data_IF_543080366000
#
_entry.id   IF_543080366000
#
_cell.length_a   1.000
_cell.length_b   1.000
_cell.length_c   1.000
_cell.angle_alpha   90.00
_cell.angle_beta   90.00
_cell.angle_gamma   90.00
#
_symmetry.space_group_name_H-M   'P 1'
#
loop_
_entity.id
_entity.type
_entity.pdbx_description
1 polymer ?
#
# COMPACT_ATOMS: atom_id res chain seq x y z
N UNK A 1 -19.00 -33.99 1.93
CA UNK A 1 -19.94 -34.96 1.63
C UNK A 1 -20.55 -35.57 0.44
N UNK A 2 -19.82 -36.58 -0.33
CA UNK A 2 -19.39 -37.35 -1.56
C UNK A 2 -21.25 -37.24 -1.97
N UNK A 3 -21.24 -36.65 -3.47
CA UNK A 3 -22.61 -37.30 -4.17
C UNK A 3 -22.09 -37.76 -5.27
N UNK A 4 -22.82 -38.76 -5.78
CA UNK A 4 -23.09 -39.75 -7.07
C UNK A 4 -24.19 -38.97 -7.54
N UNK A 5 -23.51 -38.91 -9.31
CA UNK A 5 -24.46 -38.64 -10.15
C UNK A 5 -25.00 -39.75 -10.60
N UNK A 6 -26.14 -40.31 -11.72
CA UNK A 6 -26.25 -41.42 -12.18
C UNK A 6 -25.26 -42.22 -12.93
N UNK A 7 -24.60 -41.25 -13.38
CA UNK A 7 -23.86 -42.12 -14.38
C UNK A 7 -21.96 -42.54 -13.86
N UNK A 8 -21.99 -42.89 -12.77
CA UNK A 8 -20.68 -43.06 -11.97
C UNK A 8 -19.31 -42.36 -12.21
N UNK A 9 -19.71 -41.28 -12.51
CA UNK A 9 -18.57 -40.24 -12.81
C UNK A 9 -18.06 -39.78 -11.31
N UNK A 10 -17.06 -39.76 -11.20
CA UNK A 10 -15.92 -39.18 -9.82
C UNK A 10 -15.96 -38.11 -10.10
N UNK A 11 -16.96 -37.06 -9.69
CA UNK A 11 -16.79 -35.60 -9.10
C UNK A 11 -16.21 -35.23 -7.89
N UNK A 12 -14.87 -34.86 -8.47
CA UNK A 12 -14.14 -34.09 -7.76
C UNK A 12 -14.70 -32.56 -7.55
N UNK A 13 -15.15 -32.39 -7.10
CA UNK A 13 -15.71 -31.32 -6.32
C UNK A 13 -14.93 -30.73 -5.25
N UNK A 14 -13.51 -29.90 -5.95
CA UNK A 14 -12.86 -28.98 -5.23
C UNK A 14 -13.17 -28.38 -4.89
N UNK A 15 -13.88 -28.14 -3.33
CA UNK A 15 -14.10 -26.79 -2.53
C UNK A 15 -13.15 -26.60 -2.65
N UNK A 16 -12.23 -25.52 -3.37
CA UNK A 16 -11.20 -24.20 -2.71
C UNK A 16 -11.87 -23.77 -2.69
N UNK A 17 -13.18 -22.93 -1.87
CA UNK A 17 -13.49 -21.78 -1.32
C UNK A 17 -12.99 -21.51 0.26
N UNK A 18 -11.74 -21.31 0.48
CA UNK A 18 -11.44 -20.67 1.10
C UNK A 18 -11.83 -19.09 0.73
N UNK A 19 -12.64 -18.25 1.28
CA UNK A 19 -13.41 -16.99 0.72
C UNK A 19 -12.67 -16.24 1.54
N UNK A 20 -11.51 -15.72 0.39
CA UNK A 20 -10.14 -14.73 1.10
C UNK A 20 -11.08 -13.72 1.55
N UNK A 21 -10.58 -13.08 2.74
CA UNK A 21 -10.57 -11.97 3.30
C UNK A 21 -10.33 -10.98 2.54
N UNK A 22 -11.59 -10.26 1.70
CA UNK A 22 -10.90 -8.87 1.29
C UNK A 22 -11.11 -7.66 2.09
N UNK A 23 -10.18 -6.85 1.64
CA UNK A 23 -9.46 -5.79 2.72
C UNK A 23 -9.38 -4.55 1.37
N UNK A 24 -10.22 -3.27 1.93
CA UNK A 24 -9.89 -2.33 0.97
C UNK A 24 -8.43 -1.37 1.86
N UNK A 25 -7.81 -0.79 1.50
CA UNK A 25 -7.31 0.56 2.12
C UNK A 25 -7.56 1.49 1.44
N UNK A 26 -7.96 2.87 1.67
CA UNK A 26 -8.26 3.45 1.58
C UNK A 26 -7.25 5.20 1.24
N UNK A 27 -6.39 5.56 -0.02
CA UNK A 27 -5.80 6.08 0.60
C UNK A 27 -4.51 5.25 0.55
N UNK A 28 -3.33 5.69 -0.95
CA UNK A 28 -1.91 5.27 -0.75
C UNK A 28 -0.86 5.91 -0.30
N UNK A 29 -1.17 6.71 0.75
CA UNK A 29 0.12 7.58 1.64
C UNK A 29 0.40 6.96 2.45
N UNK A 30 1.47 7.25 3.55
CA UNK A 30 1.84 7.09 4.69
C UNK A 30 1.71 6.10 5.18
N UNK A 31 0.10 6.68 6.17
CA UNK A 31 -0.47 5.53 6.76
C UNK A 31 -1.55 4.41 5.84
N UNK A 32 -1.38 4.49 4.33
CA UNK A 32 -1.99 3.13 3.93
C UNK A 32 -0.60 2.11 3.55
N UNK A 33 1.14 2.68 3.53
CA UNK A 33 1.61 2.26 3.25
C UNK A 33 2.16 1.59 4.51
N UNK A 34 2.58 2.01 6.12
CA UNK A 34 2.41 1.32 6.95
C UNK A 34 1.15 0.17 7.45
N UNK A 35 0.39 0.34 7.28
CA UNK A 35 -0.93 -0.51 7.18
C UNK A 35 -0.55 -1.69 6.68
N UNK A 36 -0.58 -1.25 5.12
CA UNK A 36 -0.22 -2.48 3.76
C UNK A 36 0.94 -3.04 4.58
N UNK A 37 1.84 -2.67 5.13
CA UNK A 37 3.46 -3.81 5.47
C UNK A 37 2.85 -4.33 6.57
N UNK A 38 2.01 -4.08 7.51
CA UNK A 38 1.18 -5.02 8.58
C UNK A 38 0.81 -6.33 8.00
N UNK A 39 -0.14 -6.09 6.99
CA UNK A 39 -1.26 -7.23 6.52
C UNK A 39 0.30 -8.19 5.78
N UNK A 40 1.13 -7.48 5.17
CA UNK A 40 2.05 -8.34 4.08
C UNK A 40 2.99 -8.93 4.89
N UNK A 41 3.57 -8.14 6.47
CA UNK A 41 3.74 -8.95 7.93
C UNK A 41 3.43 -10.26 8.09
N UNK A 42 1.87 -9.97 8.28
CA UNK A 42 1.19 -11.12 8.53
C UNK A 42 1.29 -12.23 8.45
N UNK A 43 1.60 -12.63 6.59
CA UNK A 43 2.14 -13.40 5.94
C UNK A 43 0.90 -14.21 5.31
N UNK A 44 -0.16 -13.74 5.96
CA UNK A 44 -1.64 -14.97 5.68
C UNK A 44 -1.94 -14.47 4.45
N UNK A 45 -2.01 -15.77 3.97
CA UNK A 45 -2.20 -15.81 2.17
C UNK A 45 -3.49 -15.80 1.79
N UNK A 46 -4.71 -15.73 3.03
CA UNK A 46 -6.45 -15.86 2.99
C UNK A 46 -6.33 -14.12 2.71
N UNK A 47 -5.66 -13.42 2.66
CA UNK A 47 -5.92 -11.80 2.25
C UNK A 47 -6.04 -12.22 1.26
N UNK A 48 -6.78 -11.18 0.75
CA UNK A 48 -7.01 -9.91 -0.72
C UNK A 48 -6.82 -8.70 -0.73
N UNK A 49 -6.06 -7.74 -1.04
CA UNK A 49 -5.67 -6.72 -0.43
C UNK A 49 -5.82 -5.44 -1.43
N UNK A 50 -7.05 -4.50 -1.71
CA UNK A 50 -7.16 -3.69 -2.79
C UNK A 50 -6.85 -2.49 -2.33
N UNK A 51 -6.21 -1.62 -2.94
CA UNK A 51 -5.52 -0.27 -2.37
C UNK A 51 -5.86 1.11 -3.60
N UNK A 52 -7.00 2.06 -2.56
CA UNK A 52 -7.57 2.56 -3.60
C UNK A 52 -6.65 4.38 -3.84
N UNK A 53 -5.97 4.72 -4.97
CA UNK A 53 -5.33 5.93 -4.72
C UNK A 53 -5.88 6.96 -5.47
N UNK A 54 -6.01 8.11 -5.37
CA UNK A 54 -6.91 9.54 -6.36
C UNK A 54 -5.83 9.80 -6.82
N UNK A 55 -4.33 9.72 -6.66
CA UNK A 55 -3.13 10.16 -7.84
C UNK A 55 -2.72 8.47 -8.25
N UNK A 56 -1.92 9.02 -8.93
CA UNK A 56 -0.94 8.02 -10.11
C UNK A 56 0.54 7.99 -9.18
N UNK A 57 0.66 7.98 -7.86
CA UNK A 57 1.90 7.58 -6.78
C UNK A 57 1.27 7.40 -5.50
N UNK A 58 1.89 6.36 -4.98
CA UNK A 58 2.17 5.67 -3.74
C UNK A 58 3.19 5.94 -2.57
N UNK A 59 2.61 6.37 -1.27
CA UNK A 59 3.92 7.14 -0.34
C UNK A 59 3.79 8.04 0.18
N UNK A 60 4.02 8.92 -0.82
CA UNK A 60 4.37 10.44 -0.54
C UNK A 60 3.14 10.59 0.31
N UNK A 61 2.29 10.88 -0.45
CA UNK A 61 0.78 11.56 0.14
C UNK A 61 0.92 13.14 -0.18
N UNK A 62 0.29 13.74 0.05
CA UNK A 62 0.23 15.45 0.01
C UNK A 62 1.84 15.86 0.32
N UNK A 63 2.19 15.35 1.84
CA UNK A 63 3.00 15.96 2.59
C UNK A 63 4.54 15.98 2.19
N UNK A 64 4.76 15.35 1.24
CA UNK A 64 6.15 14.08 0.67
C UNK A 64 5.73 14.19 -0.73
N UNK A 65 5.04 15.40 -1.09
CA UNK A 65 4.96 15.12 -2.75
C UNK A 65 4.29 16.86 -3.07
N UNK A 66 5.04 17.05 -4.62
CA UNK A 66 4.86 18.57 -4.88
C UNK A 66 3.10 19.07 -4.46
N UNK A 67 2.29 18.46 -3.77
CA UNK A 67 1.06 18.97 -3.25
C UNK A 67 0.97 19.55 -2.22
N UNK A 68 2.42 19.28 -1.32
CA UNK A 68 2.52 19.96 0.06
C UNK A 68 4.11 20.06 0.26
N UNK A 69 4.97 20.24 -0.50
CA UNK A 69 6.09 20.24 -0.09
C UNK A 69 6.79 20.79 -2.37
N UNK A 70 7.82 21.50 -1.24
CA UNK A 70 8.50 22.46 -2.33
C UNK A 70 10.09 21.76 -2.16
N UNK A 71 10.87 22.39 -2.89
CA UNK A 71 12.84 21.56 -2.72
C UNK A 71 13.47 22.46 -1.30
N UNK A 72 13.25 23.09 -0.85
CA UNK A 72 13.22 23.92 0.69
C UNK A 72 12.70 22.87 1.91
N UNK A 73 11.70 22.22 1.56
CA UNK A 73 11.01 21.99 2.62
C UNK A 73 11.86 20.93 3.09
N UNK A 74 11.61 20.31 4.50
CA UNK A 74 12.09 19.24 5.27
C UNK A 74 11.63 18.44 6.22
N UNK A 75 11.48 17.32 6.24
CA UNK A 75 11.02 16.56 7.36
C UNK A 75 11.22 16.88 8.85
N UNK A 76 10.27 16.55 9.47
CA UNK A 76 9.94 16.99 11.16
C UNK A 76 11.06 16.18 11.84
N UNK A 77 11.04 14.97 11.50
CA UNK A 77 11.89 13.82 12.28
C UNK A 77 12.90 13.52 11.69
N UNK A 78 13.87 13.17 11.70
CA UNK A 78 14.99 12.29 11.06
C UNK A 78 14.64 11.03 11.00
N UNK A 79 15.75 10.57 9.72
CA UNK A 79 15.31 8.94 9.34
C UNK A 79 15.67 8.09 10.52
N UNK A 80 16.10 8.32 11.79
CA UNK A 80 16.22 7.18 12.78
C UNK A 80 14.91 7.29 13.76
N UNK A 81 14.47 8.24 13.47
CA UNK A 81 12.61 8.46 14.37
C UNK A 81 11.65 7.65 13.59
N UNK A 82 12.14 7.38 12.13
CA UNK A 82 10.85 6.62 10.83
C UNK A 82 10.79 5.22 11.22
N UNK A 83 9.69 4.64 11.77
CA UNK A 83 9.71 3.15 11.95
C UNK A 83 10.48 2.48 10.81
N UNK A 84 10.83 1.58 10.51
CA UNK A 84 11.81 0.68 9.91
C UNK A 84 10.60 0.00 9.11
N UNK A 85 10.93 -0.10 7.48
CA UNK A 85 10.43 -0.42 6.37
C UNK A 85 10.71 -1.42 6.15
N UNK A 86 10.61 -1.78 4.22
CA UNK A 86 11.49 -2.85 4.25
C UNK A 86 12.75 -2.89 3.64
N UNK A 87 13.68 -1.68 3.70
CA UNK A 87 15.03 -1.32 3.98
C UNK A 87 14.74 0.11 4.73
N UNK A 88 16.30 0.03 5.59
CA UNK A 88 16.29 1.80 6.34
C UNK A 88 16.77 2.53 5.03
N UNK A 89 16.53 3.94 6.07
CA UNK A 89 16.84 5.16 4.54
C UNK A 89 18.32 5.25 4.04
N UNK A 90 19.40 4.65 4.94
CA UNK A 90 20.84 4.87 4.72
C UNK A 90 21.13 3.31 3.49
N UNK A 91 20.22 2.60 3.76
CA UNK A 91 20.13 1.32 2.91
C UNK A 91 19.87 1.74 1.50
N UNK A 92 18.36 2.43 1.27
CA UNK A 92 17.83 2.70 0.26
C UNK A 92 18.99 4.15 -0.64
N UNK A 93 19.36 4.88 0.50
CA UNK A 93 20.17 6.06 -0.18
C UNK A 93 21.50 5.39 -1.50
N UNK A 94 21.66 4.42 -1.12
CA UNK A 94 22.71 3.94 -1.74
C UNK A 94 22.12 3.54 -3.35
N UNK A 95 21.19 3.22 -3.06
CA UNK A 95 20.31 2.74 -4.49
C UNK A 95 19.56 3.66 -5.41
N UNK A 96 19.49 5.26 -5.06
CA UNK A 96 18.94 6.03 -5.89
C UNK A 96 19.92 6.54 -6.89
N UNK A 97 18.95 7.06 -7.93
CA UNK A 97 19.83 7.72 -9.22
C UNK A 97 20.80 8.72 -8.94
N UNK A 98 21.95 8.63 -9.77
CA UNK A 98 22.34 9.86 -10.05
C UNK A 98 21.94 11.08 -10.08
N UNK A 99 20.39 11.21 -11.10
CA UNK A 99 20.05 12.62 -10.69
C UNK A 99 19.72 12.88 -9.27
N UNK A 100 18.61 11.82 -8.90
CA UNK A 100 18.71 12.05 -7.47
C UNK A 100 19.35 12.77 -6.49
N UNK A 101 20.37 12.09 -6.62
CA UNK A 101 21.87 12.48 -5.74
C UNK A 101 22.54 13.89 -6.23
N UNK A 102 22.26 14.44 -7.29
CA UNK A 102 22.78 15.52 -8.15
C UNK A 102 21.65 16.51 -7.33
N UNK A 103 20.70 16.23 -7.89
CA UNK A 103 19.24 17.31 -7.37
C UNK A 103 19.40 17.42 -6.00
N UNK A 104 19.30 16.21 -4.80
CA UNK A 104 19.93 16.78 -3.51
C UNK A 104 20.86 17.07 -2.99
N UNK A 105 21.72 17.35 -3.67
CA UNK A 105 23.03 17.44 -3.18
C UNK A 105 23.68 16.31 -2.31
N UNK A 106 22.89 15.08 -2.24
CA UNK A 106 23.77 14.21 -1.36
C UNK A 106 24.85 13.34 -1.44
N UNK A 107 25.60 12.88 -0.33
CA UNK A 107 26.62 12.00 -0.15
C UNK A 107 26.24 10.55 0.16
N UNK A 108 26.03 9.81 -0.57
CA UNK A 108 25.68 8.62 -0.38
C UNK A 108 26.62 7.74 1.08
N UNK A 109 27.18 8.04 0.72
CA UNK A 109 28.73 7.33 1.65
C UNK A 109 28.92 8.30 2.59
N UNK A 110 28.48 9.34 2.65
CA UNK A 110 28.58 10.42 4.19
C UNK A 110 27.15 10.86 4.55
N UNK A 111 25.95 9.86 4.38
CA UNK A 111 24.23 10.42 4.33
C UNK A 111 24.94 9.27 6.42
N UNK A 112 23.79 9.79 6.97
CA UNK A 112 23.38 9.45 7.99
C UNK A 112 21.91 9.73 8.53
N UNK A 113 20.77 8.64 9.28
CA UNK A 113 19.75 8.41 9.47
C UNK A 113 19.35 9.91 10.55
N UNK A 114 20.63 10.15 11.05
CA UNK A 114 20.04 11.39 12.73
C UNK A 114 20.15 12.37 11.69
N UNK A 115 19.94 12.62 10.39
CA UNK A 115 19.33 14.27 10.06
C UNK A 115 17.63 13.63 9.42
N UNK A 116 17.62 15.26 9.13
CA UNK A 116 16.39 15.73 8.67
C UNK A 116 16.51 15.73 6.56
N UNK A 117 15.18 14.98 5.86
CA UNK A 117 15.76 14.91 5.20
C UNK A 117 15.00 16.26 4.13
N UNK A 118 15.37 15.99 2.56
CA UNK A 118 14.17 16.42 1.68
C UNK A 118 12.59 15.99 1.56
N UNK A 119 12.04 16.81 2.24
CA UNK A 119 10.14 16.27 1.89
C UNK A 119 10.15 15.36 0.82
N UNK A 120 10.52 16.18 -0.69
CA UNK A 120 10.29 15.13 -1.48
C UNK A 120 11.00 14.04 -2.06
N UNK A 121 12.74 14.15 -1.39
CA UNK A 121 13.20 13.14 -1.65
C UNK A 121 12.57 11.64 -0.30
N UNK A 122 12.10 12.20 0.81
CA UNK A 122 11.20 11.09 1.75
C UNK A 122 10.19 10.70 1.12
N UNK A 123 9.36 11.70 0.14
CA UNK A 123 8.38 11.74 -0.57
C UNK A 123 8.72 9.98 -1.81
N UNK A 124 9.65 10.12 -2.56
CA UNK A 124 10.34 8.77 -3.55
C UNK A 124 10.80 7.67 -2.40
N UNK A 125 11.18 7.86 -1.07
CA UNK A 125 11.65 6.61 -0.48
C UNK A 125 10.44 6.30 -0.18
N UNK A 126 9.75 6.30 0.61
CA UNK A 126 8.38 6.18 0.55
C UNK A 126 7.31 5.17 -0.20
N UNK A 127 7.63 6.26 -1.65
CA UNK A 127 7.19 5.01 -2.90
C UNK A 127 8.04 3.87 -3.04
N UNK A 128 9.05 3.69 -2.81
CA UNK A 128 10.10 2.83 -3.45
C UNK A 128 9.81 1.58 -2.28
N UNK A 129 9.61 1.84 -0.91
CA UNK A 129 9.12 1.03 -0.06
C UNK A 129 7.83 0.35 -0.11
N UNK A 130 6.69 1.28 -0.47
CA UNK A 130 5.81 0.66 -1.07
C UNK A 130 5.70 -0.14 -2.42
N UNK A 131 6.74 -0.31 -3.29
CA UNK A 131 7.14 -0.78 -4.27
C UNK A 131 7.59 -2.20 -3.74
N UNK A 132 8.59 -2.24 -2.85
CA UNK A 132 9.10 -3.54 -2.25
C UNK A 132 8.11 -3.84 -1.44
N UNK A 133 6.79 -3.14 -0.47
CA UNK A 133 6.00 -4.48 0.02
C UNK A 133 5.22 -5.22 -1.03
N UNK A 134 5.11 -4.33 -1.98
CA UNK A 134 4.08 -5.34 -3.10
C UNK A 134 4.66 -6.28 -3.79
N UNK A 135 5.91 -6.27 -4.12
CA UNK A 135 6.56 -7.43 -4.28
C UNK A 135 6.46 -8.65 -2.94
N UNK A 136 6.82 -8.16 -1.99
CA UNK A 136 7.03 -9.12 -0.96
C UNK A 136 5.55 -9.95 -0.43
N UNK A 137 4.59 -8.68 -0.92
CA UNK A 137 3.35 -9.31 -0.77
C UNK A 137 2.91 -10.65 -2.09
N UNK A 138 3.30 -10.02 -2.91
CA UNK A 138 3.20 -11.01 -4.13
C UNK A 138 4.39 -12.36 -3.55
N UNK A 139 5.12 -12.26 -3.22
CA UNK A 139 6.21 -13.59 -2.26
C UNK A 139 5.51 -14.08 -1.71
N UNK A 140 4.41 -13.96 -0.71
CA UNK A 140 3.78 -14.63 0.20
C UNK A 140 2.37 -14.81 -0.32
N UNK A 141 2.21 -14.76 -1.32
CA UNK A 141 0.55 -15.13 -1.69
C UNK A 141 -0.24 -14.50 -1.43
N UNK A 142 -0.09 -13.23 -0.94
CA UNK A 142 -1.05 -12.30 -1.12
C UNK A 142 -1.54 -11.58 -1.84
N UNK A 143 -3.10 -11.67 -2.24
CA UNK A 143 -3.28 -11.32 -3.64
C UNK A 143 -3.37 -9.40 -3.28
N UNK A 144 -3.10 -8.63 -4.37
CA UNK A 144 -2.84 -6.85 -4.07
C UNK A 144 -3.08 -6.80 -5.78
N UNK A 145 -3.99 -5.55 -5.31
CA UNK A 145 -4.21 -4.85 -6.50
C UNK A 145 -4.27 -3.28 -6.43
N UNK A 146 -3.44 -2.42 -7.08
CA UNK A 146 -3.16 -1.05 -6.76
C UNK A 146 -4.16 0.05 -7.75
N UNK A 147 -5.56 0.64 -7.38
CA UNK A 147 -6.32 1.12 -8.37
C UNK A 147 -6.00 2.42 -7.94
N UNK A 148 -4.61 2.92 -9.33
CA UNK A 148 -5.07 4.15 -9.48
C UNK A 148 -5.77 5.01 -10.14
N UNK A 149 -5.66 6.72 -9.47
CA UNK A 149 -6.46 7.65 -10.09
C UNK A 149 -8.32 7.65 -9.69
N UNK A 150 -8.03 6.46 -8.30
CA UNK A 150 -9.18 6.28 -8.28
C UNK A 150 -9.76 6.63 -6.85
N UNK A 151 -10.72 7.59 -7.21
CA UNK A 151 -11.17 8.68 -5.42
C UNK A 151 -12.29 7.68 -5.48
N UNK A 152 -12.02 7.44 -4.04
CA UNK A 152 -13.73 7.13 -3.56
C UNK A 152 -14.18 8.52 -2.98
N UNK A 153 -15.48 7.97 -3.42
CA UNK A 153 -16.25 8.99 -2.92
C UNK A 153 -17.42 9.06 -1.99
N UNK A 154 -17.82 7.55 -1.53
CA UNK A 154 -18.31 7.03 -0.83
C UNK A 154 -17.99 5.67 0.03
N UNK A 155 -18.24 5.58 1.28
CA UNK A 155 -18.42 4.26 1.99
C UNK A 155 -19.73 3.71 2.31
N UNK A 156 -20.24 2.59 2.25
CA UNK A 156 -21.64 2.41 2.75
C UNK A 156 -21.61 0.97 3.37
N UNK A 157 -21.83 0.73 4.62
CA UNK A 157 -22.11 -0.32 5.94
C UNK A 157 -23.45 -1.16 5.61
N UNK A 158 -23.38 -2.34 4.98
CA UNK A 158 -24.39 -3.36 5.13
C UNK A 158 -23.93 -4.25 6.24
N UNK A 159 -24.49 -3.73 7.05
CA UNK A 159 -24.61 -4.69 8.32
C UNK A 159 -25.65 -6.02 8.32
N UNK A 160 -26.35 -6.38 7.19
CA UNK A 160 -26.86 -7.19 7.19
C UNK A 160 -26.27 -8.75 6.48
N UNK A 161 -25.84 -7.68 5.32
CA UNK A 161 -25.02 -8.85 4.99
C UNK A 161 -23.39 -8.68 5.39
N UNK A 162 -22.76 -7.99 6.02
CA UNK A 162 -21.80 -8.11 7.09
C UNK A 162 -20.28 -7.84 5.79
N UNK A 163 -20.75 -6.84 5.17
CA UNK A 163 -19.68 -6.40 3.84
C UNK A 163 -20.28 -4.68 3.97
N UNK A 164 -18.62 -4.19 2.99
CA UNK A 164 -18.66 -2.92 3.12
C UNK A 164 -18.34 -2.45 1.77
N UNK A 165 -19.14 -1.56 0.79
CA UNK A 165 -19.52 -0.87 -0.26
C UNK A 165 -18.56 0.20 -0.38
N UNK A 166 -17.75 0.23 -1.35
CA UNK A 166 -17.03 1.30 -1.54
C UNK A 166 -17.19 2.05 -2.95
N UNK A 167 -17.74 2.98 -3.14
CA UNK A 167 -17.81 3.92 -4.33
C UNK A 167 -17.06 4.75 -4.91
N UNK A 168 -16.39 4.48 -5.93
CA UNK A 168 -15.15 4.53 -6.52
C UNK A 168 -15.38 5.46 -7.66
N UNK A 169 -15.46 7.33 -7.93
CA UNK A 169 -15.94 8.08 -9.27
C UNK A 169 -16.78 7.38 -9.91
N UNK A 170 -15.88 7.14 -11.38
CA UNK A 170 -16.65 6.69 -12.31
C UNK A 170 -16.43 4.95 -12.71
N UNK A 171 -15.94 4.23 -11.80
CA UNK A 171 -15.38 2.91 -11.82
C UNK A 171 -16.35 2.13 -10.55
N UNK A 172 -17.05 2.78 -10.63
CA UNK A 172 -18.87 1.97 -9.28
C UNK A 172 -17.91 1.61 -8.30
N UNK A 173 -18.98 0.52 -7.72
CA UNK A 173 -19.05 0.08 -6.34
C UNK A 173 -18.35 -1.26 -6.55
N UNK A 174 -17.45 -1.60 -5.03
CA UNK A 174 -16.92 -2.57 -4.81
C UNK A 174 -16.87 -2.89 -3.41
N UNK A 175 -16.75 -4.09 -3.36
CA UNK A 175 -17.41 -5.15 -2.10
C UNK A 175 -16.12 -5.68 -0.93
N UNK A 176 -16.31 -5.42 -0.05
CA UNK A 176 -14.97 -5.92 0.78
C UNK A 176 -15.56 -6.13 2.48
N UNK A 177 -15.08 -7.55 3.11
CA UNK A 177 -15.02 -7.52 4.23
C UNK A 177 -14.64 -6.66 5.54
N UNK A 178 -13.87 -6.04 4.89
CA UNK A 178 -13.09 -4.75 5.53
C UNK A 178 -12.65 -3.97 5.03
N UNK A 179 -12.87 -2.18 5.26
CA UNK A 179 -12.14 -1.35 4.78
C UNK A 179 -11.67 -0.57 6.04
N UNK A 180 -9.98 -0.30 5.95
CA UNK A 180 -8.80 0.97 6.49
C UNK A 180 -9.08 1.95 5.57
N UNK A 181 -9.28 2.89 6.35
CA UNK A 181 -9.59 4.56 6.17
C UNK A 181 -8.27 5.05 6.24
N UNK A 182 -7.35 5.55 5.50
CA UNK A 182 -6.19 6.14 5.37
C UNK A 182 -6.23 7.34 4.22
N UNK A 183 -7.30 8.01 4.39
CA UNK A 183 -7.03 9.21 3.28
C UNK A 183 -6.11 10.34 3.94
N UNK A 184 -5.85 10.70 4.65
CA UNK A 184 -4.88 11.86 5.84
C UNK A 184 -6.21 12.60 5.95
N UNK A 185 -5.78 13.64 6.50
CA UNK A 185 -6.49 14.59 6.91
C UNK A 185 -6.59 15.49 5.88
N UNK A 186 -8.02 16.84 5.24
CA UNK A 186 -7.63 17.98 5.18
C UNK A 186 -8.96 19.06 5.76
#
# INVERSE_FOLDING_TARGET
MLLYDTNNALILITTTTSDKTRIAILGGGPSGLFMFKRLVESGNSDLEIDIFERKNILGAGMPYSKDGANDEHITNVSGNEIPELVTSISEWIKTISKDTVDHFHIDPEKFNDYKVLPRLLFGQYLNDQFNMLIKQAKQFGIATQVHFNSQVTDIIDDVRNKIVEVEVNVQGRFKYDHVIICTGHN
#
